data_IF_294897317629
#
_entry.id   IF_294897317629
#
_cell.length_a   1.000
_cell.length_b   1.000
_cell.length_c   1.000
_cell.angle_alpha   90.00
_cell.angle_beta   90.00
_cell.angle_gamma   90.00
#
_symmetry.space_group_name_H-M   'P 1'
#
loop_
_entity.id
_entity.type
_entity.pdbx_description
1 polymer ?
#
# COMPACT_ATOMS: atom_id res chain seq x y z
N UNK A 1 -41.71 44.62 16.18
CA UNK A 1 -41.65 43.50 17.94
C UNK A 1 -41.74 44.82 19.09
N UNK A 2 -41.22 46.27 18.88
CA UNK A 2 -41.49 47.12 19.46
C UNK A 2 -43.19 47.54 19.63
N UNK A 3 -43.84 47.29 18.75
CA UNK A 3 -45.04 47.45 18.14
C UNK A 3 -46.30 46.52 19.22
N UNK A 4 -45.64 45.26 19.77
CA UNK A 4 -46.20 44.43 20.18
C UNK A 4 -45.69 44.47 21.95
N UNK A 5 -44.62 45.33 22.23
CA UNK A 5 -44.69 45.55 23.40
C UNK A 5 -45.63 46.59 24.12
N UNK A 6 -45.75 47.97 23.21
CA UNK A 6 -46.93 49.08 23.06
C UNK A 6 -48.06 48.07 23.59
N UNK A 7 -48.25 47.32 23.25
CA UNK A 7 -49.59 46.60 23.87
C UNK A 7 -50.16 45.87 25.20
N UNK A 8 -48.46 45.85 25.96
CA UNK A 8 -48.43 44.98 27.03
C UNK A 8 -48.61 45.76 28.37
N UNK A 9 -49.31 45.46 29.47
CA UNK A 9 -49.24 46.29 30.63
C UNK A 9 -47.81 46.58 30.81
N UNK A 10 -47.71 47.38 31.73
CA UNK A 10 -46.54 48.45 32.50
C UNK A 10 -45.85 47.42 33.19
N UNK A 11 -46.30 46.01 33.75
CA UNK A 11 -45.52 45.10 34.43
C UNK A 11 -44.57 44.26 33.10
N UNK A 12 -45.39 44.14 32.27
CA UNK A 12 -45.06 42.95 31.01
C UNK A 12 -44.03 44.25 30.14
N UNK A 13 -44.18 45.48 29.92
CA UNK A 13 -43.61 46.05 28.96
C UNK A 13 -42.13 46.19 29.77
N UNK A 14 -41.35 45.66 28.38
CA UNK A 14 -39.89 45.59 28.35
C UNK A 14 -39.35 46.96 28.08
N UNK A 15 -38.47 47.38 28.68
CA UNK A 15 -37.59 48.69 28.42
C UNK A 15 -37.02 48.69 27.18
N UNK A 16 -37.05 49.77 26.77
CA UNK A 16 -36.87 50.08 24.90
C UNK A 16 -35.50 50.42 25.00
N UNK A 17 -34.59 50.10 25.81
CA UNK A 17 -33.06 49.84 25.82
C UNK A 17 -32.77 48.44 25.27
N UNK A 18 -33.49 47.76 26.16
CA UNK A 18 -33.74 45.81 26.00
C UNK A 18 -33.67 46.00 24.74
N UNK A 19 -34.36 46.81 23.78
CA UNK A 19 -34.92 46.13 22.38
C UNK A 19 -33.65 46.80 21.43
N UNK A 20 -32.71 47.40 21.84
CA UNK A 20 -31.72 48.07 20.94
C UNK A 20 -30.62 46.84 20.63
N UNK A 21 -30.70 46.36 19.42
CA UNK A 21 -29.94 45.68 19.00
C UNK A 21 -28.98 46.52 18.00
N UNK A 22 -27.73 46.10 18.46
CA UNK A 22 -26.58 46.33 17.90
C UNK A 22 -26.31 45.65 16.75
N UNK A 23 -26.88 46.03 16.01
CA UNK A 23 -26.67 45.84 14.62
C UNK A 23 -25.17 45.61 13.77
N UNK A 24 -24.45 46.77 14.41
CA UNK A 24 -23.47 46.73 13.34
C UNK A 24 -21.65 46.14 14.43
N UNK A 25 -21.98 45.66 15.38
CA UNK A 25 -21.07 44.76 16.19
C UNK A 25 -21.68 43.09 15.68
N UNK A 26 -23.37 43.21 15.69
CA UNK A 26 -23.35 41.99 15.04
C UNK A 26 -23.02 41.55 13.53
N UNK A 27 -23.06 42.52 12.68
CA UNK A 27 -22.67 42.68 11.58
C UNK A 27 -21.34 42.29 11.14
N UNK A 28 -20.38 43.01 11.69
CA UNK A 28 -19.21 42.71 12.29
C UNK A 28 -18.67 41.63 12.34
N UNK A 29 -19.36 41.03 13.47
CA UNK A 29 -18.67 39.74 14.35
C UNK A 29 -19.37 38.66 12.84
N UNK A 30 -19.90 39.10 12.02
CA UNK A 30 -21.04 38.08 10.99
C UNK A 30 -19.94 37.64 9.90
N UNK A 31 -19.17 39.48 9.37
CA UNK A 31 -18.41 39.55 8.37
C UNK A 31 -17.29 38.93 9.11
N UNK A 32 -16.61 38.54 9.92
CA UNK A 32 -15.45 38.31 10.58
C UNK A 32 -15.45 36.46 10.35
N UNK A 33 -16.62 36.11 11.02
CA UNK A 33 -16.55 35.00 11.15
C UNK A 33 -17.03 34.25 9.74
N UNK A 34 -17.23 34.89 8.38
CA UNK A 34 -17.74 34.29 7.46
C UNK A 34 -16.14 34.46 6.61
N UNK A 35 -15.26 35.09 7.11
CA UNK A 35 -13.87 35.09 6.60
C UNK A 35 -13.24 34.10 7.21
N UNK A 36 -13.41 33.70 7.96
CA UNK A 36 -12.60 32.66 8.79
C UNK A 36 -13.29 31.49 8.26
N UNK A 37 -14.83 31.27 7.93
CA UNK A 37 -15.54 30.55 7.50
C UNK A 37 -14.94 29.81 5.85
N UNK A 38 -14.88 31.14 5.19
CA UNK A 38 -14.35 31.06 4.16
C UNK A 38 -12.74 30.36 3.50
N UNK A 39 -11.82 30.94 4.44
CA UNK A 39 -10.51 30.74 4.76
C UNK A 39 -10.35 29.14 5.59
N UNK A 40 -11.20 28.69 5.54
CA UNK A 40 -10.89 27.31 6.49
C UNK A 40 -11.41 26.37 4.89
N UNK A 41 -12.62 26.99 4.61
CA UNK A 41 -13.08 25.83 3.13
C UNK A 41 -11.92 25.64 2.44
N UNK A 42 -11.39 26.68 1.67
CA UNK A 42 -10.27 26.46 0.92
C UNK A 42 -9.26 26.13 1.45
N UNK A 43 -9.21 26.10 2.92
CA UNK A 43 -8.04 25.10 3.76
C UNK A 43 -8.25 23.79 3.23
N UNK A 44 -9.22 23.43 3.46
CA UNK A 44 -10.11 21.91 3.41
C UNK A 44 -9.99 21.50 2.32
N UNK A 45 -10.35 22.35 1.25
CA UNK A 45 -10.81 22.16 -0.14
C UNK A 45 -9.38 21.64 -0.66
N UNK A 46 -8.30 22.09 -0.46
CA UNK A 46 -6.91 22.03 -0.96
C UNK A 46 -6.06 20.94 -0.58
N UNK A 47 -6.45 20.87 1.18
CA UNK A 47 -6.11 19.35 1.74
C UNK A 47 -6.61 18.05 0.76
N UNK A 48 -8.02 18.11 0.38
CA UNK A 48 -8.80 17.36 -0.09
C UNK A 48 -7.93 16.76 -1.52
N UNK A 49 -8.15 18.49 -2.50
CA UNK A 49 -7.04 17.87 -3.24
C UNK A 49 -5.81 17.28 -3.35
N UNK A 50 -4.72 17.87 -2.53
CA UNK A 50 -3.75 16.95 -2.84
C UNK A 50 -3.66 15.35 -2.27
N UNK A 51 -4.78 14.88 -0.97
CA UNK A 51 -5.01 13.38 -0.49
C UNK A 51 -5.53 12.86 -1.75
N UNK A 52 -6.27 13.58 -2.66
CA UNK A 52 -7.17 13.07 -4.03
C UNK A 52 -5.94 12.82 -5.13
N UNK A 53 -5.27 13.68 -5.32
CA UNK A 53 -3.81 13.44 -6.14
C UNK A 53 -3.23 12.28 -5.61
N UNK A 54 -2.99 12.37 -4.11
CA UNK A 54 -1.80 11.39 -3.66
C UNK A 54 -2.16 9.99 -4.12
N UNK A 55 -3.52 9.93 -3.48
CA UNK A 55 -4.30 8.70 -3.88
C UNK A 55 -3.98 8.24 -4.94
N UNK A 56 -4.55 9.06 -6.26
CA UNK A 56 -4.84 8.60 -7.90
C UNK A 56 -3.51 8.03 -7.96
N UNK A 57 -2.10 8.81 -7.98
CA UNK A 57 -0.88 8.73 -7.83
C UNK A 57 -0.53 6.91 -7.66
N UNK A 58 -0.69 7.03 -5.99
CA UNK A 58 -0.10 6.14 -5.51
C UNK A 58 -1.03 4.56 -6.06
N UNK A 59 -2.76 4.60 -6.23
CA UNK A 59 -3.37 3.49 -7.20
C UNK A 59 -2.85 3.70 -8.41
N UNK A 60 -2.97 4.40 -9.20
CA UNK A 60 -2.14 3.98 -10.55
C UNK A 60 -1.14 3.43 -10.76
N UNK A 61 0.09 3.47 -9.79
CA UNK A 61 1.47 3.25 -9.76
C UNK A 61 1.38 1.87 -9.05
N UNK A 62 0.98 1.61 -8.15
CA UNK A 62 1.27 0.76 -7.13
C UNK A 62 -0.10 -0.28 -7.39
N UNK A 63 -1.12 0.30 -7.13
CA UNK A 63 -2.24 -0.80 -6.71
C UNK A 63 -2.27 -1.20 -7.94
N UNK A 64 -2.72 -0.43 -9.45
CA UNK A 64 -3.45 -1.39 -10.77
C UNK A 64 -2.31 -1.85 -11.50
N UNK A 65 -1.03 -1.46 -11.44
CA UNK A 65 0.01 -2.20 -12.37
C UNK A 65 0.24 -3.55 -11.20
N UNK A 66 -0.16 -3.45 -10.51
CA UNK A 66 0.55 -5.23 -9.54
C UNK A 66 -1.02 -6.52 -9.95
N UNK A 67 -0.75 -7.54 -10.42
CA UNK A 67 -1.38 -8.59 -11.05
C UNK A 67 -2.34 -9.02 -9.46
N UNK A 68 -0.82 -9.42 -8.81
CA UNK A 68 -1.27 -10.03 -7.44
C UNK A 68 -0.90 -8.81 -6.36
N UNK A 69 -2.22 -8.17 -5.67
CA UNK A 69 -1.99 -7.21 -4.91
C UNK A 69 -1.02 -8.31 -3.44
N UNK A 70 -0.25 -7.02 -3.16
CA UNK A 70 0.33 -7.38 -1.46
C UNK A 70 -0.67 -7.70 -0.15
N UNK A 71 -0.73 -8.84 0.11
CA UNK A 71 -1.54 -9.48 1.23
C UNK A 71 -0.74 -10.11 2.84
N UNK A 72 -1.25 -9.43 3.59
CA UNK A 72 -0.45 -10.34 4.69
C UNK A 72 -1.42 -10.68 5.67
N UNK A 73 -1.71 -11.83 6.53
CA UNK A 73 -2.14 -12.76 7.16
C UNK A 73 -1.51 -12.65 9.04
N UNK A 74 -2.03 -11.99 9.62
CA UNK A 74 -1.01 -11.60 10.93
C UNK A 74 -1.94 -12.60 11.98
N UNK A 75 -1.52 -13.52 12.67
CA UNK A 75 -1.76 -14.02 13.82
C UNK A 75 -2.38 -13.33 15.38
N UNK A 76 -3.49 -14.23 15.52
CA UNK A 76 -3.99 -13.11 16.64
C UNK A 76 -2.56 -13.27 17.91
N UNK A 77 -2.49 -13.96 18.59
CA UNK A 77 -1.58 -14.54 19.66
C UNK A 77 0.10 -14.54 18.90
N UNK A 78 0.19 -14.58 18.05
CA UNK A 78 1.63 -14.85 17.82
C UNK A 78 2.38 -14.07 16.55
N UNK A 79 3.48 -13.63 16.50
CA UNK A 79 4.15 -12.52 16.00
C UNK A 79 4.12 -13.13 14.69
N UNK A 80 3.72 -13.85 14.21
CA UNK A 80 3.63 -14.88 13.02
C UNK A 80 3.17 -14.17 11.70
N UNK A 81 3.28 -13.81 10.95
CA UNK A 81 2.89 -12.74 9.64
C UNK A 81 3.26 -14.08 8.14
N UNK A 82 2.76 -13.92 8.11
CA UNK A 82 2.67 -14.48 6.22
C UNK A 82 2.35 -13.54 5.33
N UNK A 83 3.18 -13.12 4.93
CA UNK A 83 3.18 -11.75 3.89
C UNK A 83 2.82 -12.58 2.13
N UNK A 84 1.81 -12.13 1.57
CA UNK A 84 1.93 -12.45 0.00
C UNK A 84 2.44 -10.98 -0.26
N UNK A 85 3.67 -11.50 -1.13
CA UNK A 85 4.27 -9.77 -1.95
C UNK A 85 3.75 -9.47 -3.23
N UNK A 86 3.61 -7.99 -3.71
CA UNK A 86 2.81 -7.76 -4.96
C UNK A 86 3.65 -8.54 -5.82
N UNK A 87 2.94 -9.02 -7.01
CA UNK A 87 3.66 -9.37 -8.26
C UNK A 87 3.46 -8.11 -9.13
N UNK A 88 4.00 -7.33 -10.43
CA UNK A 88 3.68 -6.60 -10.98
C UNK A 88 3.01 -7.43 -12.43
N UNK A 89 2.07 -6.75 -12.75
CA UNK A 89 1.94 -7.67 -14.31
C UNK A 89 3.23 -7.37 -15.72
N UNK A 90 3.36 -8.52 -15.61
CA UNK A 90 4.63 -8.46 -16.63
C UNK A 90 3.96 -8.07 -18.05
N UNK A 91 4.99 -7.52 -18.96
CA UNK A 91 4.55 -7.60 -20.28
C UNK A 91 4.70 -8.94 -20.94
N UNK A 92 4.58 -9.48 -22.07
CA UNK A 92 4.58 -10.00 -23.10
C UNK A 92 5.70 -10.90 -23.46
N UNK A 93 6.74 -9.47 -23.74
CA UNK A 93 7.95 -9.79 -24.39
C UNK A 93 8.65 -10.10 -22.80
N UNK A 94 8.55 -9.83 -21.64
CA UNK A 94 9.23 -9.67 -20.51
C UNK A 94 9.18 -11.28 -19.74
N UNK A 95 7.81 -11.85 -20.07
CA UNK A 95 7.41 -13.33 -19.90
C UNK A 95 8.31 -13.96 -21.35
N UNK A 96 7.97 -13.63 -22.08
CA UNK A 96 8.90 -14.56 -23.11
C UNK A 96 10.53 -14.70 -22.54
N UNK A 97 11.40 -13.76 -22.61
CA UNK A 97 12.07 -13.38 -22.34
C UNK A 97 12.85 -14.66 -20.92
N UNK A 98 12.29 -14.33 -20.16
CA UNK A 98 12.05 -14.79 -18.75
C UNK A 98 11.98 -17.01 -18.73
N UNK A 99 11.15 -16.82 -19.61
CA UNK A 99 10.71 -18.47 -20.31
C UNK A 99 11.91 -18.89 -20.64
N UNK A 100 12.31 -18.08 -21.46
CA UNK A 100 13.75 -18.56 -22.17
C UNK A 100 14.87 -18.56 -21.29
N UNK A 101 15.29 -17.58 -20.52
CA UNK A 101 15.84 -17.99 -19.50
C UNK A 101 15.86 -19.23 -18.17
N UNK A 102 14.40 -19.04 -18.18
CA UNK A 102 14.26 -20.91 -17.52
C UNK A 102 14.68 -21.82 -18.01
N UNK A 103 14.15 -21.88 -19.23
CA UNK A 103 14.69 -23.26 -20.28
C UNK A 103 15.93 -23.47 -20.02
N UNK A 104 16.72 -21.97 -20.25
CA UNK A 104 18.49 -22.41 -20.50
C UNK A 104 18.97 -22.71 -19.58
N UNK A 105 18.37 -22.57 -17.85
CA UNK A 105 18.70 -22.80 -16.55
C UNK A 105 18.53 -24.20 -16.67
N UNK A 106 17.28 -24.91 -17.19
CA UNK A 106 16.66 -25.83 -16.81
C UNK A 106 17.89 -26.86 -17.81
N UNK A 107 18.49 -26.25 -19.06
CA UNK A 107 19.30 -27.44 -19.89
C UNK A 107 20.73 -27.73 -18.89
N UNK A 108 20.67 -26.24 -18.62
CA UNK A 108 22.29 -26.47 -17.75
C UNK A 108 22.32 -26.86 -16.86
N UNK A 109 21.10 -27.03 -16.27
CA UNK A 109 21.54 -27.71 -14.69
C UNK A 109 21.21 -29.60 -14.94
N UNK A 110 20.33 -30.05 -16.17
CA UNK A 110 20.67 -31.02 -16.49
C UNK A 110 21.35 -31.84 -17.13
N UNK A 111 22.48 -31.03 -17.98
CA UNK A 111 23.77 -31.32 -18.43
C UNK A 111 24.67 -31.35 -17.03
N UNK A 112 24.34 -30.34 -16.23
CA UNK A 112 25.56 -30.23 -15.53
C UNK A 112 25.04 -32.05 -14.11
N UNK A 113 24.12 -32.28 -14.17
CA UNK A 113 23.62 -33.04 -13.60
C UNK A 113 23.84 -34.52 -13.72
N UNK A 114 24.11 -34.78 -15.57
CA UNK A 114 24.31 -35.83 -16.24
C UNK A 114 26.16 -35.74 -15.94
N UNK A 115 26.92 -34.32 -16.24
CA UNK A 115 28.10 -34.77 -15.92
C UNK A 115 28.68 -34.99 -14.37
N UNK A 116 28.06 -34.61 -13.39
CA UNK A 116 28.46 -34.73 -11.99
C UNK A 116 28.13 -36.92 -11.85
N UNK A 117 27.13 -37.22 -12.81
CA UNK A 117 26.67 -38.71 -12.64
C UNK A 117 27.45 -39.46 -13.57
N UNK A 118 28.38 -38.60 -14.11
CA UNK A 118 29.13 -39.50 -15.13
C UNK A 118 30.66 -39.59 -14.04
N UNK A 119 31.26 -38.32 -13.86
CA UNK A 119 32.29 -38.75 -12.63
C UNK A 119 32.20 -39.28 -11.85
N UNK A 120 30.76 -39.61 -10.84
CA UNK A 120 30.90 -40.40 -9.96
C UNK A 120 31.02 -41.87 -10.34
N UNK A 121 30.40 -42.40 -11.44
CA UNK A 121 30.68 -43.77 -12.07
C UNK A 121 31.89 -44.03 -12.36
N UNK A 122 33.18 -43.06 -12.87
CA UNK A 122 34.14 -42.89 -13.34
C UNK A 122 35.16 -43.35 -12.17
N UNK A 123 34.47 -42.69 -10.89
CA UNK A 123 35.64 -42.26 -9.59
C UNK A 123 34.89 -44.03 -8.55
N UNK A 124 33.54 -44.46 -9.18
CA UNK A 124 33.67 -45.47 -8.77
C UNK A 124 34.05 -47.13 -9.31
N UNK A 125 34.17 -46.92 -11.02
CA UNK A 125 34.85 -47.88 -11.56
C UNK A 125 36.69 -48.03 -11.19
N UNK A 126 37.26 -46.89 -10.75
CA UNK A 126 38.31 -46.76 -10.74
C UNK A 126 38.49 -47.29 -9.22
N UNK A 127 37.62 -46.90 -7.94
CA UNK A 127 37.95 -47.81 -6.33
C UNK A 127 37.06 -49.22 -6.94
N UNK A 128 37.02 -49.64 -7.82
CA UNK A 128 36.48 -51.27 -7.90
C UNK A 128 37.69 -51.77 -8.73
N UNK A 129 38.42 -51.20 -9.41
CA UNK A 129 39.74 -51.42 -10.36
C UNK A 129 41.10 -51.48 -9.14
N UNK A 130 40.73 -50.65 -8.36
CA UNK A 130 41.77 -50.49 -7.23
C UNK A 130 42.03 -51.62 -6.04
N UNK A 131 40.49 -52.13 -5.70
CA UNK A 131 39.87 -53.01 -4.87
C UNK A 131 39.54 -54.31 -5.73
N UNK A 132 40.32 -54.62 -6.87
CA UNK A 132 41.11 -56.10 -7.72
C UNK A 132 42.24 -56.01 -7.96
N UNK A 133 43.05 -55.47 -7.57
CA UNK A 133 44.97 -55.51 -8.10
C UNK A 133 45.00 -56.53 -6.67
N UNK A 134 44.84 -55.73 -5.45
CA UNK A 134 44.89 -56.10 -4.11
C UNK A 134 44.73 -58.00 -3.68
N UNK A 135 44.04 -58.45 -4.02
CA UNK A 135 43.90 -59.94 -4.57
C UNK A 135 44.56 -61.20 -5.15
N UNK A 136 45.04 -59.89 -6.21
CA UNK A 136 46.05 -61.14 -6.93
C UNK A 136 48.01 -61.35 -6.52
N UNK A 137 47.98 -60.48 -5.28
CA UNK A 137 49.27 -60.81 -4.64
C UNK A 137 49.72 -61.77 -3.62
N UNK A 138 48.81 -62.53 -3.03
CA UNK A 138 48.56 -63.31 -2.17
C UNK A 138 48.56 -64.81 -2.73
N UNK A 139 49.37 -65.53 -3.45
CA UNK A 139 49.63 -67.39 -3.98
C UNK A 139 51.01 -67.12 -3.59
#
# INVERSE_FOLDING_TARGET
MAEKNDLLTDLEKISLKEFELDSEERNAITEETNKILQKKREEIERNNLIKDFTHSALKSRCWETQEVKGRSILAYDSPIEVSNYPIHSMTVEEIRILNQAKLRRKIEMNIGALYRRECEKASNTEREKDGSEDISKEE
#
